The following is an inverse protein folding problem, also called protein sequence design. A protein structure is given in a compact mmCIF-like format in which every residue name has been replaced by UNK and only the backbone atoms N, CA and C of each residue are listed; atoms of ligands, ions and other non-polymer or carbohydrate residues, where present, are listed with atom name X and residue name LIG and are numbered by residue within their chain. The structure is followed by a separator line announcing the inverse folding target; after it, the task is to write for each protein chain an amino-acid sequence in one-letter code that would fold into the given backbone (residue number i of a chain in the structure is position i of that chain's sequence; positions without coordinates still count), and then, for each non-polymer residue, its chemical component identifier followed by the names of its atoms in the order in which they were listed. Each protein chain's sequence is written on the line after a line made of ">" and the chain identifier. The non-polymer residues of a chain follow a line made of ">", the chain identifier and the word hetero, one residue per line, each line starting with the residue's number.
data_IF_556644414092
#
_entry.id   IF_556644414092
#
_cell.length_a   1.000
_cell.length_b   1.000
_cell.length_c   1.000
_cell.angle_alpha   90.00
_cell.angle_beta   90.00
_cell.angle_gamma   90.00
#
_symmetry.space_group_name_H-M   'P 1'
#
loop_
_entity.id
_entity.type
_entity.pdbx_description
1 polymer ?
#
# COMPACT_ATOMS: atom_id res chain seq x y z
N UNK A 1 13.07 13.58 -6.23
CA UNK A 1 14.39 12.02 -6.28
C UNK A 1 15.04 12.32 -4.82
N UNK A 2 15.43 11.62 -4.43
CA UNK A 2 16.23 11.42 -2.85
C UNK A 2 17.55 10.61 -3.22
N UNK A 3 18.47 11.08 -3.36
CA UNK A 3 20.05 10.58 -3.76
C UNK A 3 20.17 9.25 -3.53
N UNK A 4 19.95 8.90 -1.86
CA UNK A 4 20.38 7.71 -0.99
C UNK A 4 19.10 7.12 -0.98
N UNK A 5 17.72 7.53 -1.55
CA UNK A 5 16.77 6.24 -1.27
C UNK A 5 16.86 4.85 -2.26
N UNK A 6 16.62 3.87 -2.29
CA UNK A 6 16.66 2.88 -1.98
C UNK A 6 15.66 1.92 -2.73
N UNK A 7 14.52 2.46 -3.03
CA UNK A 7 13.07 2.24 -3.48
C UNK A 7 12.77 3.27 -4.58
N UNK A 8 11.62 2.37 -5.03
CA UNK A 8 11.27 3.40 -6.47
C UNK A 8 9.48 3.11 -6.14
N UNK A 9 8.63 4.31 -5.76
CA UNK A 9 7.33 4.38 -5.38
C UNK A 9 6.85 4.80 -6.61
N UNK A 10 5.26 4.33 -6.95
CA UNK A 10 4.78 4.84 -8.41
C UNK A 10 3.32 5.00 -7.91
N UNK A 11 2.95 6.30 -7.84
CA UNK A 11 1.76 6.56 -7.50
C UNK A 11 0.54 6.71 -8.42
N UNK A 12 -1.15 5.77 -8.95
CA UNK A 12 -1.35 6.10 -9.81
C UNK A 12 -2.73 6.81 -8.68
N UNK A 13 -4.07 7.07 -9.97
CA UNK A 13 -5.37 7.54 -9.34
C UNK A 13 -5.60 6.05 -8.98
N UNK A 14 -6.66 6.06 -8.16
CA UNK A 14 -7.36 4.64 -7.95
C UNK A 14 -8.32 4.44 -9.24
N UNK A 15 -8.64 4.98 -9.93
CA UNK A 15 -9.19 4.32 -11.05
C UNK A 15 -7.95 3.95 -11.94
N UNK A 16 -7.23 4.06 -11.86
CA UNK A 16 -5.62 3.94 -12.86
C UNK A 16 -5.20 2.70 -12.65
N UNK A 17 -4.93 2.91 -11.03
CA UNK A 17 -4.39 1.49 -10.11
C UNK A 17 -5.13 0.40 -10.50
N UNK A 18 -6.98 0.87 -10.92
CA UNK A 18 -7.41 -1.11 -10.82
C UNK A 18 -7.17 -1.26 -12.39
N UNK A 19 -7.25 -0.30 -13.17
CA UNK A 19 -7.03 -0.64 -14.81
C UNK A 19 -5.74 -0.94 -14.97
N UNK A 20 -4.54 -0.80 -13.89
CA UNK A 20 -2.89 -0.56 -14.59
C UNK A 20 -3.42 -2.53 -13.76
N UNK A 21 -3.82 -2.92 -12.79
CA UNK A 21 -3.70 -3.92 -11.61
C UNK A 21 -4.26 -5.27 -12.80
N UNK A 22 -5.35 -4.91 -13.74
CA UNK A 22 -5.96 -5.88 -14.54
C UNK A 22 -5.48 -6.13 -15.82
N UNK A 23 -4.65 -4.89 -16.29
CA UNK A 23 -4.07 -5.34 -17.55
C UNK A 23 -2.32 -5.34 -17.28
N UNK A 24 -1.60 -5.36 -16.23
CA UNK A 24 -0.69 -5.46 -15.60
C UNK A 24 0.23 -7.17 -16.16
N UNK A 25 -0.87 -8.13 -15.88
CA UNK A 25 -0.42 -9.46 -15.51
C UNK A 25 -0.05 -9.99 -17.52
N UNK A 26 -0.88 -9.07 -18.52
CA UNK A 26 -1.12 -9.54 -20.21
C UNK A 26 0.21 -8.58 -20.80
N UNK A 27 0.54 -7.42 -20.00
CA UNK A 27 1.08 -6.43 -21.08
C UNK A 27 2.29 -5.88 -20.57
N UNK A 28 3.16 -6.61 -19.37
CA UNK A 28 4.16 -6.41 -18.58
C UNK A 28 5.11 -7.35 -19.33
N UNK A 29 6.56 -7.43 -20.19
CA UNK A 29 7.62 -7.53 -20.19
C UNK A 29 7.80 -9.47 -19.65
N UNK A 30 8.20 -10.46 -20.41
CA UNK A 30 7.72 -11.46 -20.16
C UNK A 30 9.02 -11.52 -18.50
N UNK A 31 9.95 -10.95 -18.63
CA UNK A 31 11.52 -10.61 -16.84
C UNK A 31 10.29 -9.99 -16.23
N UNK A 32 9.13 -9.70 -16.21
CA UNK A 32 8.35 -8.86 -14.95
C UNK A 32 7.34 -9.50 -14.56
N UNK A 33 6.63 -9.44 -13.31
CA UNK A 33 5.62 -9.87 -13.03
C UNK A 33 4.76 -9.08 -11.95
N UNK A 34 3.68 -8.56 -11.23
CA UNK A 34 3.01 -8.40 -10.71
C UNK A 34 2.79 -9.18 -9.64
N UNK A 35 2.88 -8.79 -8.19
CA UNK A 35 2.35 -8.88 -6.64
C UNK A 35 0.83 -8.38 -6.61
N UNK A 36 -0.18 -9.08 -6.49
CA UNK A 36 -1.47 -8.15 -5.51
C UNK A 36 -1.61 -9.08 -4.68
N UNK A 37 -2.89 -8.64 -3.66
CA UNK A 37 -3.21 -9.07 -2.65
C UNK A 37 -4.14 -10.04 -3.06
N UNK A 38 -4.46 -11.18 -2.39
CA UNK A 38 -5.55 -12.03 -3.03
C UNK A 38 -5.18 -12.51 -3.82
N UNK A 39 -4.64 -12.55 -4.88
CA UNK A 39 -3.87 -13.30 -6.28
C UNK A 39 -2.41 -14.08 -5.88
N UNK A 40 -1.85 -13.25 -5.34
CA UNK A 40 -0.33 -13.76 -4.83
C UNK A 40 -0.24 -14.44 -3.70
N UNK A 41 0.06 -15.67 -3.37
CA UNK A 41 0.17 -16.35 -2.52
C UNK A 41 1.06 -15.78 -1.52
N UNK A 42 0.48 -15.33 0.03
CA UNK A 42 1.32 -14.80 0.99
C UNK A 42 1.81 -13.92 0.98
N UNK A 43 1.16 -12.76 0.25
CA UNK A 43 1.53 -11.86 -0.05
C UNK A 43 0.18 -10.24 0.92
N UNK A 44 0.85 -10.15 1.95
CA UNK A 44 0.30 -9.63 2.97
C UNK A 44 0.12 -7.80 2.59
N UNK A 45 0.88 -7.20 1.50
CA UNK A 45 0.41 -5.43 1.20
C UNK A 45 -0.95 -5.48 0.44
N UNK A 46 -1.85 -4.93 0.78
CA UNK A 46 -3.28 -4.45 0.07
C UNK A 46 -2.66 -3.61 -1.09
N UNK A 47 -1.69 -3.30 -1.47
CA UNK A 47 -0.99 -2.54 -2.89
C UNK A 47 0.03 -3.35 -3.37
N UNK A 48 0.01 -2.97 -5.03
CA UNK A 48 0.66 -4.31 -5.84
C UNK A 48 2.00 -3.12 -5.52
N UNK A 49 2.70 -4.99 -6.38
CA UNK A 49 4.18 -4.51 -6.62
C UNK A 49 4.67 -4.75 -7.99
N UNK A 50 5.41 -4.49 -8.95
CA UNK A 50 6.13 -4.77 -9.94
C UNK A 50 7.53 -5.65 -9.97
N UNK A 51 7.50 -6.96 -9.95
CA UNK A 51 8.62 -7.25 -9.58
C UNK A 51 10.10 -7.98 -11.02
N UNK A 52 11.02 -8.04 -10.49
CA UNK A 52 11.97 -8.59 -11.48
C UNK A 52 11.75 -10.21 -11.44
N UNK A 53 11.57 -10.96 -12.28
CA UNK A 53 11.63 -12.31 -12.09
C UNK A 53 13.18 -13.11 -11.93
N UNK A 54 13.70 -13.98 -11.22
CA UNK A 54 14.37 -14.31 -11.12
C UNK A 54 15.19 -13.97 -10.31
N UNK A 55 14.69 -12.40 -9.22
CA UNK A 55 15.65 -12.06 -8.49
C UNK A 55 15.16 -12.24 -7.16
N UNK A 56 15.85 -11.48 -6.24
CA UNK A 56 15.24 -11.89 -4.72
C UNK A 56 15.86 -11.07 -4.17
N UNK A 57 14.46 -10.70 -2.73
CA UNK A 57 14.94 -9.21 -1.94
C UNK A 57 14.27 -10.16 -0.64
N UNK A 58 14.86 -9.76 0.30
CA UNK A 58 14.28 -10.42 1.41
C UNK A 58 13.86 -9.20 2.31
N UNK A 59 12.61 -8.53 2.64
CA UNK A 59 12.80 -7.90 3.68
C UNK A 59 11.82 -8.13 4.68
N UNK A 60 13.15 -7.60 5.58
CA UNK A 60 12.49 -8.24 7.14
C UNK A 60 11.24 -8.43 7.59
N UNK A 61 10.32 -7.91 6.86
CA UNK A 61 8.20 -7.55 7.10
C UNK A 61 8.06 -8.64 6.73
N UNK A 62 8.62 -9.10 5.55
CA UNK A 62 7.61 -10.53 5.32
C UNK A 62 8.61 -11.88 5.53
N UNK A 63 9.48 -12.02 6.31
CA UNK A 63 10.12 -13.25 6.63
C UNK A 63 9.03 -14.20 6.92
N UNK A 64 7.91 -13.37 7.96
CA UNK A 64 6.99 -14.66 8.35
C UNK A 64 5.92 -14.93 8.01
N UNK A 65 6.07 -14.30 6.55
CA UNK A 65 4.35 -14.45 5.53
C UNK A 65 5.17 -15.73 4.66
N UNK A 66 6.33 -16.53 4.60
CA UNK A 66 6.31 -17.48 3.38
C UNK A 66 6.48 -16.50 2.42
N UNK A 67 7.03 -15.83 2.17
CA UNK A 67 6.68 -15.14 0.66
C UNK A 67 8.28 -14.53 0.28
N UNK A 68 8.57 -15.17 -0.91
CA UNK A 68 9.87 -15.01 -1.72
C UNK A 68 9.53 -13.87 -2.55
N UNK A 69 9.91 -12.60 -2.34
CA UNK A 69 9.96 -11.66 -3.03
C UNK A 69 11.12 -10.83 -3.89
N UNK A 70 11.20 -10.93 -5.31
CA UNK A 70 11.48 -10.10 -6.07
C UNK A 70 12.28 -8.86 -5.98
N UNK A 71 13.10 -8.50 -6.72
CA UNK A 71 13.29 -6.79 -6.85
C UNK A 71 12.52 -6.27 -7.44
N UNK A 72 11.78 -5.06 -6.44
CA UNK A 72 10.15 -4.38 -6.85
C UNK A 72 11.00 -3.08 -7.35
N UNK A 73 9.23 -2.58 -7.54
CA UNK A 73 8.73 -1.26 -7.49
C UNK A 73 7.61 -0.86 -6.72
N UNK A 74 7.13 -0.39 -5.83
CA UNK A 74 5.84 -0.32 -5.29
C UNK A 74 4.81 0.38 -6.33
N UNK A 75 3.57 0.23 -6.24
CA UNK A 75 2.71 0.91 -7.07
C UNK A 75 1.44 1.32 -6.23
N UNK A 76 1.17 2.24 -5.65
CA UNK A 76 0.67 2.52 -5.06
C UNK A 76 -0.62 3.66 -5.82
N UNK A 77 -2.29 3.69 -4.71
CA UNK A 77 -3.50 3.91 -5.19
C UNK A 77 -3.63 5.45 -4.59
N UNK A 78 -3.83 6.57 -4.99
CA UNK A 78 -4.02 7.69 -4.25
C UNK A 78 -5.45 8.00 -4.73
N UNK A 79 -6.36 8.36 -3.59
CA UNK A 79 -7.88 8.67 -3.68
C UNK A 79 -8.47 9.94 -2.84
N UNK A 80 -9.40 10.53 -3.51
CA UNK A 80 -9.90 11.91 -2.82
C UNK A 80 -10.67 10.90 -1.15
N UNK A 81 -10.33 11.51 -0.10
CA UNK A 81 -11.08 11.15 1.33
C UNK A 81 -12.51 12.21 0.84
N UNK A 82 -13.34 12.00 1.89
CA UNK A 82 -14.45 12.81 1.98
C UNK A 82 -13.82 14.08 2.66
N UNK A 83 -15.02 14.87 1.82
CA UNK A 83 -14.58 16.64 1.91
C UNK A 83 -14.76 16.97 3.73
N UNK A 84 -15.44 16.42 4.44
CA UNK A 84 -15.71 16.43 5.99
C UNK A 84 -14.57 16.07 6.65
N UNK A 85 -13.06 16.83 7.10
CA UNK A 85 -12.29 16.18 8.06
C UNK A 85 -12.25 14.99 8.72
N UNK A 86 -13.49 15.15 9.82
CA UNK A 86 -13.54 13.88 10.66
C UNK A 86 -14.46 12.47 10.03
N UNK A 87 -14.87 12.79 8.95
CA UNK A 87 -15.16 11.46 7.77
C UNK A 87 -13.84 11.52 7.53
N UNK A 88 -13.36 11.89 6.38
CA UNK A 88 -11.92 12.04 5.86
C UNK A 88 -10.98 10.87 7.00
N UNK A 89 -10.43 11.19 7.78
CA UNK A 89 -9.93 10.80 9.14
C UNK A 89 -10.71 9.16 9.54
N UNK A 90 -11.70 9.07 9.73
CA UNK A 90 -12.77 8.17 9.75
C UNK A 90 -12.46 6.95 8.61
N UNK A 91 -12.18 7.53 7.59
CA UNK A 91 -11.75 6.39 6.28
C UNK A 91 -10.69 6.37 6.39
N UNK A 92 -9.91 6.91 6.58
CA UNK A 92 -7.86 6.97 6.52
C UNK A 92 -7.88 5.23 7.25
N UNK A 93 -8.61 5.90 8.75
CA UNK A 93 -8.78 4.90 9.92
C UNK A 93 -8.89 3.63 9.26
N UNK A 94 -9.87 3.61 8.50
CA UNK A 94 -10.33 2.07 8.39
C UNK A 94 -9.30 1.29 6.82
N UNK A 95 -9.29 2.08 6.24
CA UNK A 95 -8.23 1.40 5.13
C UNK A 95 -6.36 1.53 6.05
N UNK A 96 -5.96 1.64 7.09
CA UNK A 96 -5.26 1.72 7.74
C UNK A 96 -5.26 0.25 8.59
N UNK A 97 -6.67 -0.03 9.22
CA UNK A 97 -7.56 -1.73 9.96
C UNK A 97 -7.29 -2.09 8.89
N UNK A 98 -7.94 -2.32 7.88
CA UNK A 98 -7.69 -3.65 6.68
C UNK A 98 -6.25 -3.71 6.70
N UNK A 99 -5.65 -2.84 6.18
CA UNK A 99 -4.05 -3.24 6.06
C UNK A 99 -3.47 -3.63 7.45
N UNK A 100 -3.58 -3.42 8.51
CA UNK A 100 -3.03 -4.32 9.81
C UNK A 100 -3.54 -5.84 9.90
N UNK A 101 -5.03 -5.39 9.72
CA UNK A 101 -5.76 -6.77 9.38
C UNK A 101 -5.26 -7.60 8.34
N UNK A 102 -4.55 -7.42 7.28
CA UNK A 102 -4.08 -7.84 6.23
C UNK A 102 -2.93 -8.64 6.39
N UNK A 103 -1.80 -7.86 7.44
CA UNK A 103 -0.33 -8.17 7.87
C UNK A 103 -0.72 -9.46 9.23
N UNK A 104 -1.68 -9.10 9.81
CA UNK A 104 -1.84 -10.09 10.63
C UNK A 104 -2.75 -11.43 10.46
N UNK A 105 -2.83 -11.34 9.22
CA UNK A 105 -3.84 -12.55 8.97
C UNK A 105 -2.15 -13.62 8.04
N UNK A 106 -1.37 -13.12 7.86
CA UNK A 106 -0.52 -13.46 7.47
C UNK A 106 1.19 -14.06 8.21
N UNK A 107 1.32 -12.57 9.43
CA UNK A 107 2.37 -13.57 10.33
C UNK A 107 1.45 -12.46 11.47
N UNK A 108 2.11 -14.00 12.69
CA UNK A 108 1.54 -13.48 14.00
C UNK A 108 2.40 -13.02 15.24
N UNK A 109 3.82 -12.61 14.53
CA UNK A 109 4.96 -11.87 14.81
C UNK A 109 5.26 -10.44 13.87
N UNK A 110 4.13 -9.27 14.06
CA UNK A 110 4.79 -8.27 12.92
C UNK A 110 5.39 -7.13 13.83
N UNK A 111 5.89 -6.65 13.00
CA UNK A 111 7.63 -6.01 12.96
C UNK A 111 6.72 -4.86 13.93
N UNK A 112 6.68 -4.32 15.57
CA UNK A 112 6.40 -3.61 16.07
C UNK A 112 7.52 -2.48 16.25
N UNK A 113 7.73 -1.10 15.63
CA UNK A 113 8.45 -0.13 15.14
C UNK A 113 8.42 0.87 16.53
N UNK A 114 9.54 1.06 17.13
CA UNK A 114 9.89 1.97 17.90
C UNK A 114 9.66 1.27 19.50
N UNK A 115 9.99 2.40 20.67
CA UNK A 115 9.89 1.57 21.80
C UNK A 115 8.38 1.83 22.15
N UNK A 116 8.03 0.99 22.39
CA UNK A 116 6.29 0.59 22.67
C UNK A 116 6.04 -0.12 24.28
N UNK A 117 5.75 0.51 25.17
CA UNK A 117 5.25 0.27 26.27
C UNK A 117 5.21 -1.12 26.70
N UNK A 118 5.38 -2.24 27.71
CA UNK A 118 5.35 -3.51 27.74
C UNK A 118 4.86 -4.08 26.31
N UNK A 119 6.25 -4.11 25.42
CA UNK A 119 6.24 -5.02 24.19
C UNK A 119 5.63 -6.03 24.34
N UNK A 120 5.92 -7.14 25.08
CA UNK A 120 5.45 -8.84 25.38
C UNK A 120 4.40 -8.84 25.24
N UNK A 121 3.82 -7.94 26.12
CA UNK A 121 1.93 -8.04 25.79
C UNK A 121 1.73 -7.64 24.50
N UNK A 122 1.88 -6.76 24.02
CA UNK A 122 1.41 -6.43 22.75
C UNK A 122 1.99 -7.13 21.04
N UNK A 123 3.09 -7.96 21.72
CA UNK A 123 3.58 -9.01 20.91
C UNK A 123 2.36 -10.97 21.05
N UNK A 124 2.52 -10.89 22.41
CA UNK A 124 0.83 -12.03 22.95
C UNK A 124 -0.10 -11.27 21.86
N UNK A 125 -0.37 -10.05 21.99
CA UNK A 125 -1.69 -9.72 21.57
C UNK A 125 -2.09 -9.91 20.10
N UNK A 126 -0.85 -9.65 18.97
CA UNK A 126 -1.09 -9.98 18.09
C UNK A 126 -1.11 -11.49 17.36
N UNK A 127 0.11 -12.18 18.50
CA UNK A 127 -0.43 -13.85 18.19
C UNK A 127 -2.11 -14.15 18.09
N UNK A 128 -2.51 -13.68 18.80
CA UNK A 128 -4.19 -13.93 19.66
C UNK A 128 -4.80 -13.40 18.40
N UNK A 129 -4.29 -12.03 18.06
CA UNK A 129 -5.30 -11.25 16.56
C UNK A 129 -5.01 -12.13 15.68
N UNK A 130 -3.59 -12.52 15.55
CA UNK A 130 -3.29 -13.37 14.56
C UNK A 130 -4.14 -14.77 14.25
N UNK A 131 -4.79 -15.68 15.28
CA UNK A 131 -5.59 -16.30 15.17
C UNK A 131 -6.72 -16.52 15.05
N UNK A 132 -7.42 -15.14 15.86
CA UNK A 132 -8.76 -14.38 15.38
C UNK A 132 -8.95 -14.44 13.86
N UNK A 133 -8.26 -12.91 13.37
CA UNK A 133 -7.94 -13.07 11.84
C UNK A 133 -8.14 -14.05 11.31
N UNK A 134 -7.21 -15.03 11.31
CA UNK A 134 -7.36 -16.20 10.05
C UNK A 134 -8.69 -16.93 10.70
N UNK A 135 -9.44 -17.13 11.35
CA UNK A 135 -10.81 -17.78 11.72
C UNK A 135 -11.82 -16.99 11.43
N UNK A 136 -11.77 -15.78 11.16
CA UNK A 136 -12.64 -15.03 10.63
C UNK A 136 -12.79 -14.11 8.99
N UNK A 137 -11.90 -14.42 8.28
CA UNK A 137 -11.02 -13.62 7.63
C UNK A 137 -10.31 -14.87 6.75
N UNK A 138 -10.59 -14.31 5.58
CA UNK A 138 -9.35 -14.43 4.30
C UNK A 138 -9.29 -14.00 3.97
N UNK A 139 -8.54 -14.07 2.50
CA UNK A 139 -7.48 -12.50 1.56
C UNK A 139 -8.25 -12.14 0.70
N UNK A 140 -9.55 -12.78 0.32
CA UNK A 140 -10.37 -12.14 -0.61
C UNK A 140 -11.45 -11.16 0.54
N UNK A 141 -11.91 -11.78 1.35
CA UNK A 141 -12.95 -11.08 2.11
C UNK A 141 -11.96 -9.67 3.17
N UNK A 142 -10.80 -9.55 3.35
CA UNK A 142 -10.24 -8.55 3.55
C UNK A 142 -10.00 -7.20 2.49
N UNK A 143 -9.66 -8.28 1.28
CA UNK A 143 -9.28 -6.88 0.14
C UNK A 143 -11.11 -6.33 -0.43
N UNK A 144 -11.51 -7.15 -0.12
CA UNK A 144 -13.31 -6.76 -0.26
C UNK A 144 -13.78 -5.68 0.54
N UNK A 145 -13.41 -6.21 2.11
CA UNK A 145 -13.54 -5.08 3.08
C UNK A 145 -12.96 -3.44 2.58
N UNK A 146 -11.92 -3.55 2.84
CA UNK A 146 -10.77 -2.34 2.28
C UNK A 146 -11.19 -1.66 1.25
N UNK A 147 -11.77 -2.28 0.30
CA UNK A 147 -12.43 -2.11 -1.21
C UNK A 147 -13.68 -1.02 -0.61
N UNK A 148 -14.35 -1.34 0.38
CA UNK A 148 -16.00 -0.29 0.57
C UNK A 148 -14.71 0.92 1.13
N UNK A 149 -13.91 0.84 1.48
CA UNK A 149 -13.12 2.26 2.38
C UNK A 149 -13.44 3.47 1.29
N UNK A 150 -13.27 3.07 -0.33
CA UNK A 150 -13.28 3.99 -1.21
C UNK A 150 -15.09 4.90 -1.28
N UNK A 151 -16.04 3.72 -0.40
CA UNK A 151 -17.40 4.05 -0.96
C UNK A 151 -17.67 4.99 0.76
N UNK A 152 -16.79 4.70 1.73
CA UNK A 152 -17.06 5.84 2.70
C UNK A 152 -17.21 7.02 2.86
N UNK A 153 -16.37 8.06 1.83
CA UNK A 153 -16.69 9.22 1.41
C UNK A 153 -17.16 9.77 0.19
N UNK A 154 -17.37 11.07 0.54
CA UNK A 154 -17.68 11.73 -0.83
C UNK A 154 -17.29 11.91 -1.99
N UNK A 155 -15.46 11.84 -1.78
CA UNK A 155 -14.59 11.89 -2.98
C UNK A 155 -14.32 13.16 -2.92
N UNK A 156 -14.27 14.37 -2.00
CA UNK A 156 -14.56 15.49 -2.86
C UNK A 156 -13.20 16.29 -1.79
N UNK A 157 -12.69 15.79 -0.63
CA UNK A 157 -11.49 16.24 -0.32
C UNK A 157 -9.81 15.66 -0.90
N UNK A 158 -9.12 16.20 0.44
CA UNK A 158 -7.90 15.82 -0.24
C UNK A 158 -7.49 14.40 -0.69
N UNK A 159 -6.25 14.19 -1.82
CA UNK A 159 -5.89 13.50 -2.10
C UNK A 159 -4.97 12.66 -1.04
N UNK A 160 -4.94 11.17 -0.74
CA UNK A 160 -4.37 10.31 0.05
C UNK A 160 -3.74 9.20 -0.73
N UNK A 161 -2.55 9.09 -0.51
CA UNK A 161 -2.54 7.25 -0.62
C UNK A 161 -3.25 6.42 0.27
N UNK A 162 -4.32 5.71 -0.27
CA UNK A 162 -4.95 4.81 0.56
C UNK A 162 -4.18 3.95 1.66
N UNK A 163 -3.18 3.47 1.84
CA UNK A 163 -2.32 2.68 2.13
C UNK A 163 -1.74 3.06 3.55
N UNK A 164 -1.56 4.43 3.40
CA UNK A 164 -1.28 5.27 4.61
C UNK A 164 -2.32 6.43 5.50
N UNK A 165 -1.67 7.01 6.66
CA UNK A 165 -2.55 7.36 7.34
C UNK A 165 -2.92 8.69 6.56
N UNK A 166 -4.03 9.21 7.01
CA UNK A 166 -4.55 10.69 6.96
C UNK A 166 -3.62 11.77 6.68
N UNK A 167 -2.77 11.70 7.56
CA UNK A 167 -1.45 12.88 8.14
C UNK A 167 -0.33 12.92 6.85
N UNK A 168 -0.67 12.21 5.77
CA UNK A 168 0.14 11.97 4.38
C UNK A 168 -1.10 12.71 3.41
N UNK A 169 -2.40 13.37 3.63
CA UNK A 169 -3.28 13.72 2.49
C UNK A 169 -2.36 15.21 1.87
N UNK A 170 -3.46 15.41 0.43
CA UNK A 170 -2.65 16.63 -0.08
C UNK A 170 -4.00 16.89 -1.04
N UNK A 171 -3.90 18.41 -0.94
CA UNK A 171 -4.73 19.30 -1.97
C UNK A 171 -4.60 19.14 -3.22
N UNK A 172 -5.26 18.70 -4.18
CA UNK A 172 -5.46 18.70 -5.18
C UNK A 172 -4.52 19.55 -6.50
N UNK A 173 -4.12 20.51 -5.99
CA UNK A 173 -3.27 21.76 -6.50
C UNK A 173 -2.11 20.83 -6.57
N UNK A 174 -1.55 20.19 -5.19
CA UNK A 174 -0.17 19.91 -5.01
C UNK A 174 0.27 18.67 -5.92
N UNK A 175 -1.10 17.83 -6.18
CA UNK A 175 -0.86 16.80 -6.88
C UNK A 175 -0.45 16.69 -8.57
N UNK A 176 -1.33 17.67 -8.95
CA UNK A 176 -2.06 17.85 -10.42
C UNK A 176 -2.24 18.60 -10.85
N UNK A 177 -2.30 19.45 -11.82
CA UNK A 177 -1.51 18.09 -13.38
C UNK A 177 -0.24 17.99 -12.71
N UNK A 178 0.30 16.89 -13.45
CA UNK A 178 1.89 16.32 -12.97
C UNK A 178 2.72 17.35 -13.92
N UNK A 179 3.67 17.60 -13.32
CA UNK A 179 4.76 18.14 -14.31
C UNK A 179 5.96 16.88 -14.21
N UNK A 180 7.18 17.01 -15.28
CA UNK A 180 7.82 16.45 -15.75
C UNK A 180 9.02 16.60 -14.92
N UNK A 181 9.97 15.74 -14.46
CA UNK A 181 11.01 15.58 -13.58
C UNK A 181 12.23 14.73 -14.05
N UNK A 182 13.56 15.26 -14.47
CA UNK A 182 14.19 14.73 -15.07
C UNK A 182 14.83 13.78 -13.85
N UNK A 183 15.15 12.39 -14.52
CA UNK A 183 15.69 11.46 -13.39
C UNK A 183 16.57 10.53 -14.10
N UNK A 184 18.20 10.00 -13.92
CA UNK A 184 19.03 9.11 -14.61
C UNK A 184 18.52 9.37 -16.43
N UNK A 185 18.75 10.47 -16.91
CA UNK A 185 18.41 10.47 -18.21
C UNK A 185 16.93 10.40 -19.00
N UNK A 186 15.88 10.03 -18.31
CA UNK A 186 14.78 10.26 -18.65
C UNK A 186 13.83 10.56 -17.98
N UNK A 187 12.54 10.81 -18.60
CA UNK A 187 11.57 11.99 -17.68
C UNK A 187 10.47 11.31 -16.95
N UNK A 188 9.95 11.60 -15.58
CA UNK A 188 8.74 10.63 -15.01
C UNK A 188 7.70 11.96 -14.70
N UNK A 189 6.50 11.48 -14.30
CA UNK A 189 5.91 12.49 -13.94
C UNK A 189 5.54 12.36 -12.79
N UNK A 190 5.74 13.84 -12.09
CA UNK A 190 5.53 13.75 -10.53
C UNK A 190 4.64 14.91 -10.09
N UNK A 191 4.62 14.83 -8.62
CA UNK A 191 3.71 15.92 -8.13
C UNK A 191 3.94 17.24 -8.69
N UNK A 192 2.68 17.92 -8.90
CA UNK A 192 3.29 19.60 -9.18
C UNK A 192 4.17 20.11 -8.76
N UNK A 193 3.57 19.91 -7.12
CA UNK A 193 4.67 20.79 -5.83
C UNK A 193 5.18 19.51 -5.51
N UNK A 194 6.69 19.52 -5.97
CA UNK A 194 7.82 18.40 -5.52
C UNK A 194 7.73 18.81 -4.17
N UNK A 195 7.73 20.08 -3.58
CA UNK A 195 8.63 20.73 -2.34
C UNK A 195 7.20 20.73 -1.24
N UNK A 196 6.25 20.47 -1.23
CA UNK A 196 5.25 20.31 -0.40
C UNK A 196 4.59 18.44 -0.79
N UNK A 197 4.86 18.37 -1.55
CA UNK A 197 5.07 16.40 -1.69
C UNK A 197 5.81 15.90 -0.90
#
# INVERSE_FOLDING_TARGET
>A
FIPWDDDIDIGMKLDDYKRFVEAAPKMLPAEYGIYTHGETPNYPPLWAKVYKKGTRFIGERMLDADFDEGIFVDVFAYMRLDSNEAKAKKQANHALLWQRMSYLYYTAHPKIRGNVPCRGLVEAGCVAAHGIVRAIYNPKSIERNFAKVEKMGNGQGKWTNIFYSADGSFETETLFPTKDIAFDGYSFPAPRDTDVY
#
